data_IF_909228463160
#
_entry.id   IF_909228463160
#
_cell.length_a   1.000
_cell.length_b   1.000
_cell.length_c   1.000
_cell.angle_alpha   90.00
_cell.angle_beta   90.00
_cell.angle_gamma   90.00
#
_symmetry.space_group_name_H-M   'P 1'
#
loop_
_entity.id
_entity.type
_entity.pdbx_description
1 polymer ?
#
# COMPACT_ATOMS: atom_id res chain seq x y z
N UNK A 1 -42.15 9.53 56.93
CA UNK A 1 -43.56 9.18 57.56
C UNK A 1 -44.62 7.79 56.62
N UNK A 2 -44.40 6.72 57.57
CA UNK A 2 -45.34 5.86 56.98
C UNK A 2 -46.74 5.86 57.49
N UNK A 3 -47.51 5.25 57.01
CA UNK A 3 -48.90 4.72 57.52
C UNK A 3 -48.93 3.95 58.22
N UNK A 4 -49.21 3.50 59.52
CA UNK A 4 -49.04 2.53 60.06
C UNK A 4 -50.41 1.75 60.47
N UNK A 5 -51.33 2.07 59.71
CA UNK A 5 -52.91 1.53 60.05
C UNK A 5 -52.93 0.54 58.96
N UNK A 6 -51.99 0.12 57.94
CA UNK A 6 -52.09 -0.88 57.06
C UNK A 6 -51.61 -2.67 57.76
N UNK A 7 -52.31 -3.31 57.97
CA UNK A 7 -52.32 -5.28 58.69
C UNK A 7 -51.15 -5.92 57.60
N UNK A 8 -50.60 -4.92 56.81
CA UNK A 8 -50.13 -5.43 55.54
C UNK A 8 -48.04 -5.38 55.92
N UNK A 9 -47.63 -6.74 55.44
CA UNK A 9 -46.11 -6.89 55.70
C UNK A 9 -45.67 -5.22 54.73
N UNK A 10 -44.85 -4.69 55.05
CA UNK A 10 -43.87 -3.52 54.70
C UNK A 10 -42.50 -4.23 54.22
N UNK A 11 -41.87 -3.61 53.26
CA UNK A 11 -40.46 -3.68 52.81
C UNK A 11 -39.92 -2.75 51.83
N UNK A 12 -38.47 -1.87 52.43
CA UNK A 12 -38.31 -0.97 52.06
C UNK A 12 -36.92 -1.05 52.61
N UNK A 13 -35.86 -0.42 51.38
CA UNK A 13 -34.31 -0.08 51.63
C UNK A 13 -34.25 1.12 51.56
N UNK A 14 -33.34 1.62 52.73
CA UNK A 14 -33.18 2.96 53.07
C UNK A 14 -31.40 3.06 53.23
N UNK A 15 -31.27 4.37 52.72
CA UNK A 15 -30.36 4.70 52.65
C UNK A 15 -29.70 5.35 54.40
N UNK A 16 -29.28 4.88 55.38
CA UNK A 16 -28.78 5.49 56.07
C UNK A 16 -26.98 5.98 56.66
N UNK A 17 -27.02 7.24 57.61
CA UNK A 17 -25.37 7.56 57.65
C UNK A 17 -25.36 6.72 59.28
N UNK A 18 -24.34 5.90 59.44
CA UNK A 18 -23.61 5.55 60.84
C UNK A 18 -22.74 6.46 61.77
N UNK A 19 -23.04 6.54 62.72
CA UNK A 19 -22.51 7.44 63.46
C UNK A 19 -20.52 8.06 63.53
N UNK A 20 -20.36 7.19 62.86
CA UNK A 20 -18.73 7.23 61.77
C UNK A 20 -18.76 8.31 60.74
N UNK A 21 -20.76 8.89 60.14
CA UNK A 21 -20.37 9.28 59.00
C UNK A 21 -20.50 8.46 57.91
N UNK A 22 -20.23 6.77 58.10
CA UNK A 22 -19.98 6.16 56.73
C UNK A 22 -21.59 5.86 56.37
N UNK A 23 -21.50 5.62 54.99
CA UNK A 23 -23.09 4.87 54.61
C UNK A 23 -23.23 3.82 54.54
N UNK A 24 -24.47 3.33 55.11
CA UNK A 24 -24.97 2.14 54.08
C UNK A 24 -26.48 2.20 53.68
N UNK A 25 -26.75 0.63 53.46
CA UNK A 25 -28.08 0.44 53.23
C UNK A 25 -28.61 -0.16 53.67
N UNK A 26 -29.88 -0.34 53.96
CA UNK A 26 -30.70 -1.51 55.11
C UNK A 26 -31.78 -1.54 54.18
N UNK A 27 -31.96 -3.16 53.72
CA UNK A 27 -33.08 -3.74 53.60
C UNK A 27 -34.05 -4.07 55.06
N UNK A 28 -35.32 -3.77 55.23
CA UNK A 28 -36.19 -3.48 56.38
C UNK A 28 -37.79 -4.29 55.87
N UNK A 29 -37.54 -5.32 56.55
CA UNK A 29 -39.32 -5.81 56.50
C UNK A 29 -39.96 -5.96 57.64
N UNK A 30 -41.08 -5.05 57.80
CA UNK A 30 -41.79 -5.15 58.79
C UNK A 30 -43.37 -5.80 58.74
N UNK A 31 -43.26 -6.89 59.96
CA UNK A 31 -44.14 -7.69 59.87
C UNK A 31 -45.37 -7.33 61.00
N UNK A 32 -46.57 -7.06 60.59
CA UNK A 32 -47.11 -6.73 61.93
C UNK A 32 -48.21 -8.16 62.54
N UNK A 33 -47.70 -8.40 63.76
CA UNK A 33 -48.43 -9.47 64.53
C UNK A 33 -49.95 -9.53 64.96
N UNK A 34 -50.91 -10.48 64.73
CA UNK A 34 -52.07 -9.75 64.88
C UNK A 34 -52.30 -11.00 66.11
N UNK A 35 -53.39 -10.33 66.87
CA UNK A 35 -54.06 -11.14 68.01
C UNK A 35 -55.32 -11.68 67.29
N UNK A 36 -55.83 -12.90 68.26
CA UNK A 36 -56.91 -13.81 68.54
C UNK A 36 -57.73 -12.92 67.27
N UNK A 37 -58.27 -11.45 67.81
CA UNK A 37 -59.19 -10.68 67.21
C UNK A 37 -58.42 -9.95 65.68
N UNK A 38 -57.95 -10.28 65.45
CA UNK A 38 -57.10 -10.06 64.01
C UNK A 38 -56.19 -8.56 64.53
N UNK A 39 -56.51 -7.45 65.19
CA UNK A 39 -56.03 -6.34 65.62
C UNK A 39 -54.45 -6.92 66.07
N UNK A 40 -53.53 -5.52 65.49
CA UNK A 40 -52.15 -5.37 66.02
C UNK A 40 -51.80 -5.61 66.96
N UNK A 41 -51.50 -6.39 67.75
CA UNK A 41 -50.20 -7.15 68.88
C UNK A 41 -49.06 -6.54 68.99
N UNK A 42 -48.19 -6.39 68.08
CA UNK A 42 -46.65 -6.22 67.50
C UNK A 42 -46.41 -5.88 66.00
N UNK A 43 -45.23 -5.47 65.95
CA UNK A 43 -44.03 -5.17 64.95
C UNK A 43 -43.37 -6.57 64.72
N UNK A 44 -42.88 -6.56 64.29
CA UNK A 44 -41.29 -7.45 63.69
C UNK A 44 -40.78 -6.66 63.03
N UNK A 45 -39.42 -6.28 63.03
CA UNK A 45 -39.25 -5.32 61.72
C UNK A 45 -37.58 -6.51 61.65
N UNK A 46 -37.66 -7.29 60.24
CA UNK A 46 -36.48 -7.89 59.56
C UNK A 46 -35.38 -6.81 59.23
N UNK A 47 -34.03 -6.35 59.61
CA UNK A 47 -33.21 -5.62 58.93
C UNK A 47 -32.23 -6.53 58.65
N UNK A 48 -31.57 -6.09 57.00
CA UNK A 48 -30.29 -6.51 56.32
C UNK A 48 -29.29 -5.34 55.84
N UNK A 49 -28.49 -5.72 56.12
CA UNK A 49 -27.47 -4.67 55.08
C UNK A 49 -27.11 -5.15 53.99
N UNK A 50 -27.01 -4.10 53.44
CA UNK A 50 -27.45 -4.13 51.61
C UNK A 50 -26.61 -3.58 50.77
N UNK A 51 -25.28 -3.07 51.87
CA UNK A 51 -24.22 -1.74 51.05
C UNK A 51 -23.76 -2.52 50.38
N UNK A 52 -23.37 -3.35 50.67
CA UNK A 52 -21.67 -4.01 49.18
C UNK A 52 -22.89 -4.24 47.96
N UNK A 53 -24.09 -4.99 48.20
CA UNK A 53 -24.75 -4.84 46.94
C UNK A 53 -25.33 -4.35 46.11
N UNK A 54 -25.89 -2.95 46.59
CA UNK A 54 -25.96 -1.92 46.10
C UNK A 54 -25.07 -0.96 45.51
N UNK A 55 -23.83 -0.98 46.47
CA UNK A 55 -22.41 -1.21 45.71
C UNK A 55 -21.87 -1.33 44.55
N UNK A 56 -21.78 -2.69 44.30
CA UNK A 56 -21.29 -3.56 43.37
C UNK A 56 -22.56 -3.13 42.47
N UNK A 57 -23.41 -3.22 42.34
CA UNK A 57 -24.46 -2.69 41.27
C UNK A 57 -24.31 -1.35 41.20
N UNK A 58 -24.18 -0.44 41.50
CA UNK A 58 -23.79 0.95 41.02
C UNK A 58 -22.60 0.92 40.37
N UNK A 59 -21.34 0.23 40.80
CA UNK A 59 -20.19 0.26 40.30
C UNK A 59 -20.48 -0.71 38.84
N UNK A 60 -21.23 -1.59 38.81
CA UNK A 60 -21.28 -2.21 37.73
C UNK A 60 -22.09 -1.73 36.61
N UNK A 61 -23.12 -0.51 36.60
CA UNK A 61 -24.06 0.33 36.25
C UNK A 61 -23.29 1.27 35.04
N UNK A 62 -21.93 1.85 36.39
CA UNK A 62 -21.12 2.94 36.04
C UNK A 62 -19.78 2.54 34.94
N UNK A 63 -19.72 0.47 34.97
CA UNK A 63 -18.57 0.58 34.06
C UNK A 63 -19.66 -0.27 32.83
N UNK A 64 -20.60 -0.14 32.60
CA UNK A 64 -21.66 -0.38 31.57
C UNK A 64 -21.85 0.42 30.38
N UNK A 65 -21.82 1.34 31.45
CA UNK A 65 -22.00 3.05 30.74
C UNK A 65 -20.71 3.15 30.14
N UNK A 66 -19.62 3.40 31.17
CA UNK A 66 -18.00 3.41 30.20
C UNK A 66 -18.03 2.45 29.13
N UNK A 67 -18.45 0.94 29.18
CA UNK A 67 -17.80 0.33 28.28
C UNK A 67 -18.78 0.55 26.68
N UNK A 68 -19.75 1.21 27.28
CA UNK A 68 -20.81 1.51 25.92
C UNK A 68 -20.34 2.94 25.30
N UNK A 69 -19.84 4.15 26.02
CA UNK A 69 -19.06 4.84 25.23
C UNK A 69 -18.07 4.61 24.91
N UNK A 70 -16.95 3.71 25.18
CA UNK A 70 -15.51 3.44 24.61
C UNK A 70 -15.91 2.50 23.26
N UNK A 71 -17.04 1.91 23.40
CA UNK A 71 -17.47 0.95 22.28
C UNK A 71 -17.71 1.63 21.27
N UNK A 72 -18.71 2.79 21.27
CA UNK A 72 -19.10 4.07 20.51
C UNK A 72 -18.04 4.34 19.69
N UNK A 73 -17.16 5.06 20.88
CA UNK A 73 -15.97 5.62 20.13
C UNK A 73 -15.12 4.86 19.29
N UNK A 74 -14.83 3.42 19.79
CA UNK A 74 -13.78 2.67 18.56
C UNK A 74 -14.49 1.92 17.71
N UNK A 75 -16.22 1.97 17.08
CA UNK A 75 -16.31 1.60 16.15
C UNK A 75 -16.40 2.59 15.31
N UNK A 76 -16.15 4.12 15.80
CA UNK A 76 -16.49 5.36 15.32
C UNK A 76 -14.83 5.38 14.06
N UNK A 77 -13.79 4.88 14.77
CA UNK A 77 -12.26 5.23 14.33
C UNK A 77 -12.06 3.73 13.75
N UNK A 78 -12.63 2.96 14.46
CA UNK A 78 -12.62 1.80 12.95
C UNK A 78 -12.74 1.87 12.04
N UNK A 79 -14.22 2.53 11.63
CA UNK A 79 -14.91 3.37 10.89
C UNK A 79 -14.52 4.39 9.67
N UNK A 80 -13.71 4.98 10.34
CA UNK A 80 -12.60 6.32 10.20
C UNK A 80 -11.71 5.58 9.39
N UNK A 81 -10.70 4.55 10.32
CA UNK A 81 -9.40 4.44 9.64
C UNK A 81 -9.67 2.99 8.37
N UNK A 82 -10.98 2.51 8.35
CA UNK A 82 -11.55 1.64 6.81
C UNK A 82 -11.57 2.41 5.59
N UNK A 83 -11.84 3.32 6.16
CA UNK A 83 -12.34 4.33 4.95
C UNK A 83 -10.76 5.09 4.42
N UNK A 84 -10.19 5.69 5.34
CA UNK A 84 -8.52 6.16 4.73
C UNK A 84 -7.80 5.07 4.31
N UNK A 85 -8.26 3.47 4.83
CA UNK A 85 -7.24 2.31 4.11
C UNK A 85 -8.02 1.76 2.81
N UNK A 86 -9.52 2.13 2.54
CA UNK A 86 -9.68 1.86 1.27
C UNK A 86 -9.03 3.02 0.55
N UNK A 87 -9.47 4.13 0.54
CA UNK A 87 -9.03 5.40 -0.12
C UNK A 87 -7.22 5.00 -0.55
N UNK A 88 -6.46 4.89 0.24
CA UNK A 88 -4.94 4.75 -0.16
C UNK A 88 -4.97 3.78 -0.70
N UNK A 89 -5.73 2.22 -0.34
CA UNK A 89 -5.18 1.04 -1.24
C UNK A 89 -5.83 1.31 -2.90
N UNK A 90 -6.83 2.45 -3.16
CA UNK A 90 -6.97 2.93 -4.51
C UNK A 90 -6.32 3.17 -4.68
N UNK A 91 -5.91 4.53 -4.32
CA UNK A 91 -4.81 5.05 -4.59
C UNK A 91 -3.31 4.64 -4.96
N UNK A 92 -3.00 3.92 -4.14
CA UNK A 92 -1.87 2.91 -4.61
C UNK A 92 -1.96 2.16 -5.73
N UNK A 93 -3.41 1.51 -6.16
CA UNK A 93 -3.56 0.41 -6.85
C UNK A 93 -3.44 1.43 -8.51
N UNK A 94 -3.62 2.58 -8.35
CA UNK A 94 -3.52 3.56 -9.38
C UNK A 94 -2.59 4.21 -9.86
N UNK A 95 -1.32 4.46 -8.85
CA UNK A 95 -0.09 4.86 -8.87
C UNK A 95 0.95 3.18 -9.36
N UNK A 96 0.45 2.30 -8.84
CA UNK A 96 1.28 0.91 -9.37
C UNK A 96 0.98 0.91 -11.01
N UNK A 97 -0.71 0.80 -11.21
CA UNK A 97 -0.79 0.69 -12.62
C UNK A 97 0.34 1.44 -13.34
N UNK A 98 -0.31 3.01 -12.77
CA UNK A 98 1.09 4.31 -13.76
C UNK A 98 2.11 3.94 -13.88
N UNK A 99 3.03 3.57 -12.90
CA UNK A 99 4.27 3.13 -13.00
C UNK A 99 4.51 1.79 -14.06
N UNK A 100 3.90 1.01 -14.08
CA UNK A 100 4.19 -0.66 -14.11
C UNK A 100 3.81 -0.26 -15.78
N UNK A 101 3.00 0.66 -16.49
CA UNK A 101 3.01 1.39 -17.88
C UNK A 101 3.65 1.82 -18.16
N UNK A 102 4.46 3.09 -17.80
CA UNK A 102 5.28 3.54 -18.07
C UNK A 102 6.78 2.82 -17.95
N UNK A 103 7.36 1.85 -17.04
CA UNK A 103 8.37 0.98 -17.03
C UNK A 103 7.92 0.09 -18.89
N UNK A 104 6.74 -0.33 -18.67
CA UNK A 104 6.70 -1.01 -20.08
C UNK A 104 7.18 -0.41 -21.22
N UNK A 105 7.00 1.10 -21.25
CA UNK A 105 7.28 1.64 -22.51
C UNK A 105 8.36 2.01 -22.24
N UNK A 106 9.21 2.25 -21.13
CA UNK A 106 10.95 2.31 -21.10
C UNK A 106 11.46 1.21 -21.89
N UNK A 107 11.04 -0.10 -21.19
CA UNK A 107 11.39 -1.36 -22.16
C UNK A 107 11.58 -1.60 -23.44
N UNK A 108 10.48 -1.09 -23.98
CA UNK A 108 10.21 -0.91 -25.13
C UNK A 108 11.17 -0.57 -26.23
N UNK A 109 11.33 1.03 -25.54
CA UNK A 109 12.36 2.10 -25.73
C UNK A 109 13.72 1.82 -25.93
N UNK A 110 14.36 0.95 -24.36
CA UNK A 110 15.54 0.11 -24.23
C UNK A 110 15.84 -1.06 -25.15
N UNK A 111 14.64 -1.43 -25.76
CA UNK A 111 15.03 -2.72 -26.42
C UNK A 111 14.81 -2.36 -27.76
N UNK A 112 14.64 -1.06 -28.46
CA UNK A 112 14.76 -0.99 -29.36
C UNK A 112 15.38 0.26 -29.59
N UNK A 113 16.53 0.64 -28.71
CA UNK A 113 18.16 1.16 -28.31
C UNK A 113 18.53 0.43 -28.51
N UNK A 114 18.81 -0.88 -28.47
CA UNK A 114 19.97 -2.13 -27.68
C UNK A 114 20.15 -2.94 -29.39
N UNK A 115 18.61 -2.92 -30.08
CA UNK A 115 18.58 -2.97 -31.13
C UNK A 115 19.58 -2.48 -32.16
N UNK A 116 18.82 -1.26 -32.09
CA UNK A 116 19.75 -0.44 -32.92
C UNK A 116 20.88 0.02 -32.84
N UNK A 117 21.20 -0.12 -31.77
CA UNK A 117 22.54 0.05 -31.13
C UNK A 117 23.65 -1.02 -31.99
N UNK A 118 23.30 -2.65 -31.79
CA UNK A 118 23.62 -4.01 -32.12
C UNK A 118 23.72 -3.76 -33.79
N UNK A 119 22.57 -3.21 -34.37
CA UNK A 119 22.50 -3.00 -35.60
C UNK A 119 23.62 -1.94 -36.46
N UNK A 120 24.07 -0.94 -35.20
CA UNK A 120 24.85 0.05 -35.68
C UNK A 120 25.82 -0.91 -35.44
N UNK A 121 26.92 -1.43 -34.45
CA UNK A 121 27.74 -2.39 -34.39
C UNK A 121 27.77 -2.98 -35.04
N UNK A 122 27.17 -4.02 -35.98
CA UNK A 122 27.37 -4.88 -37.28
C UNK A 122 27.68 -3.87 -38.53
N UNK A 123 26.84 -2.91 -38.53
CA UNK A 123 27.08 -2.43 -39.98
C UNK A 123 28.40 -1.15 -40.05
N UNK A 124 28.94 -0.99 -38.83
CA UNK A 124 30.35 -0.57 -38.78
C UNK A 124 31.03 -2.01 -39.06
N UNK A 125 30.85 -3.22 -38.57
CA UNK A 125 32.07 -4.20 -39.07
C UNK A 125 31.87 -4.60 -40.25
N UNK A 126 30.77 -4.85 -41.25
CA UNK A 126 30.47 -4.98 -42.30
C UNK A 126 31.57 -3.59 -43.23
N UNK A 127 31.21 -2.64 -42.92
CA UNK A 127 31.73 -1.45 -43.40
C UNK A 127 33.29 -1.87 -43.34
N UNK A 128 33.63 -2.19 -42.05
CA UNK A 128 35.44 -2.43 -41.85
C UNK A 128 35.69 -3.58 -42.93
N UNK A 129 34.45 -4.63 -42.74
CA UNK A 129 34.89 -6.00 -43.91
C UNK A 129 34.63 -5.53 -45.32
N UNK A 130 34.15 -4.50 -46.16
CA UNK A 130 33.94 -4.27 -47.14
C UNK A 130 35.15 -3.11 -47.99
N UNK A 131 35.64 -2.44 -46.63
CA UNK A 131 37.29 -1.57 -46.97
C UNK A 131 37.96 -2.75 -47.30
N UNK A 132 38.43 -4.11 -47.02
CA UNK A 132 39.23 -4.71 -46.89
C UNK A 132 39.69 -5.32 -48.37
N UNK A 133 38.57 -5.76 -49.22
CA UNK A 133 38.49 -6.53 -50.53
C UNK A 133 38.87 -5.21 -51.67
N UNK A 134 37.99 -4.08 -51.32
CA UNK A 134 38.13 -2.82 -51.76
C UNK A 134 39.54 -2.28 -51.70
N UNK A 135 40.22 -2.34 -50.28
CA UNK A 135 42.04 -2.03 -50.52
C UNK A 135 42.63 -3.01 -51.18
N UNK A 136 42.40 -4.05 -51.35
CA UNK A 136 43.14 -5.77 -51.94
C UNK A 136 43.02 -5.12 -53.39
N UNK A 137 41.40 -4.49 -54.08
CA UNK A 137 41.65 -4.27 -55.70
C UNK A 137 42.51 -3.39 -55.69
N UNK A 138 42.77 -1.83 -55.19
CA UNK A 138 42.86 -0.82 -55.53
C UNK A 138 44.47 -1.38 -55.51
N UNK A 139 45.34 -2.35 -54.70
CA UNK A 139 46.57 -2.72 -54.36
C UNK A 139 46.85 -3.98 -55.67
N UNK A 140 46.00 -4.48 -56.25
CA UNK A 140 46.18 -5.20 -57.56
C UNK A 140 45.51 -4.22 -58.96
N UNK A 141 44.78 -2.92 -58.73
CA UNK A 141 45.22 -2.27 -59.84
C UNK A 141 46.10 -1.70 -60.11
N UNK A 142 46.68 -0.77 -58.87
CA UNK A 142 48.14 -0.40 -58.94
C UNK A 142 49.35 -1.18 -59.87
N UNK A 143 48.95 -2.22 -58.65
CA UNK A 143 50.14 -3.53 -59.43
C UNK A 143 49.78 -3.51 -60.78
N UNK A 144 48.56 -3.83 -61.76
CA UNK A 144 48.62 -3.79 -62.99
C UNK A 144 48.87 -2.61 -63.71
N UNK A 145 48.75 -1.37 -63.24
CA UNK A 145 49.43 0.02 -63.95
C UNK A 145 50.44 0.08 -63.93
N UNK A 146 51.46 -0.26 -62.85
CA UNK A 146 53.10 -0.20 -63.02
C UNK A 146 53.47 -1.13 -63.77
N UNK A 147 53.01 -2.39 -64.18
CA UNK A 147 53.35 -3.59 -64.82
C UNK A 147 53.21 -2.85 -66.14
N UNK A 148 52.29 -2.68 -66.86
CA UNK A 148 51.57 -1.74 -68.12
C UNK A 148 52.70 -0.71 -68.75
N UNK A 149 52.86 0.21 -67.37
CA UNK A 149 53.57 1.21 -67.29
C UNK A 149 55.38 0.70 -68.06
N UNK A 150 55.66 -0.10 -67.39
CA UNK A 150 56.72 -0.58 -67.64
C UNK A 150 57.12 -1.70 -69.00
N UNK A 151 55.95 -2.42 -69.87
CA UNK A 151 56.45 -2.59 -70.95
C UNK A 151 56.02 -2.21 -72.08
N UNK A 152 55.02 -0.73 -71.84
CA UNK A 152 54.47 -0.22 -73.23
C UNK A 152 55.17 1.03 -73.40
N UNK A 153 56.37 1.48 -72.54
CA UNK A 153 57.23 2.96 -72.58
C UNK A 153 56.23 3.80 -72.49
N UNK A 154 54.94 3.87 -71.24
CA UNK A 154 54.25 4.79 -71.11
C UNK A 154 53.06 5.14 -72.52
N UNK A 155 52.93 4.75 -73.86
CA UNK A 155 52.19 4.85 -74.34
C UNK A 155 50.92 3.71 -74.71
N UNK A 156 49.95 4.13 -74.13
CA UNK A 156 48.41 3.89 -73.96
C UNK A 156 47.44 4.80 -73.07
N UNK A 157 46.78 5.74 -73.89
CA UNK A 157 45.71 7.04 -73.48
C UNK A 157 44.30 5.62 -72.75
N UNK A 158 44.32 5.26 -73.24
CA UNK A 158 42.88 3.74 -73.13
C UNK A 158 42.86 3.13 -72.14
N UNK A 159 43.84 2.52 -71.75
CA UNK A 159 44.66 1.85 -70.41
C UNK A 159 44.15 2.92 -69.13
N UNK A 160 44.84 3.97 -69.13
CA UNK A 160 45.62 4.95 -68.07
C UNK A 160 43.86 5.72 -67.76
N UNK A 161 43.23 6.26 -68.58
CA UNK A 161 41.57 6.28 -68.20
C UNK A 161 41.03 5.33 -67.93
N UNK A 162 40.85 3.86 -68.16
CA UNK A 162 40.37 2.93 -67.61
C UNK A 162 40.65 2.88 -66.27
N UNK A 163 41.96 2.72 -65.81
CA UNK A 163 42.44 2.16 -64.64
C UNK A 163 42.30 4.15 -63.81
N UNK A 164 41.93 4.97 -63.83
CA UNK A 164 41.72 6.31 -63.03
C UNK A 164 40.46 6.34 -62.81
N UNK A 165 39.53 5.61 -63.78
CA UNK A 165 38.04 5.34 -63.83
C UNK A 165 38.26 4.07 -62.84
N UNK A 166 38.45 2.97 -62.73
CA UNK A 166 38.29 1.97 -61.56
C UNK A 166 38.88 2.36 -60.45
N UNK A 167 39.93 2.91 -60.30
CA UNK A 167 40.48 3.42 -58.81
C UNK A 167 39.76 4.81 -58.42
N UNK A 168 38.84 5.41 -59.14
CA UNK A 168 37.92 6.38 -58.52
C UNK A 168 36.90 5.48 -58.24
N UNK A 169 36.10 4.83 -58.64
CA UNK A 169 35.18 3.80 -58.37
C UNK A 169 35.11 3.48 -57.14
N UNK A 170 36.15 2.93 -56.86
CA UNK A 170 36.94 1.73 -55.57
C UNK A 170 37.29 3.07 -54.57
N UNK A 171 37.49 3.93 -54.79
CA UNK A 171 37.66 5.20 -53.67
C UNK A 171 36.30 5.88 -53.50
N UNK A 172 35.50 5.95 -54.25
CA UNK A 172 34.07 6.50 -54.09
C UNK A 172 33.46 5.50 -53.20
N UNK A 173 33.63 3.68 -53.33
CA UNK A 173 32.91 2.75 -52.48
C UNK A 173 33.54 2.95 -51.38
N UNK A 174 34.75 3.11 -50.88
CA UNK A 174 35.20 2.83 -49.56
C UNK A 174 34.68 4.51 -48.49
N UNK A 175 34.28 5.38 -49.31
CA UNK A 175 33.88 6.52 -48.90
C UNK A 175 32.78 6.89 -48.33
N UNK A 176 31.89 5.58 -48.94
CA UNK A 176 30.69 5.36 -49.10
C UNK A 176 29.64 4.59 -48.33
N UNK A 177 31.03 3.95 -47.39
CA UNK A 177 30.77 2.77 -46.05
C UNK A 177 31.67 3.28 -45.05
#
# INVERSE_FOLDING_TARGET
MANHTSKKTYKSTVKNLAKDGSTFYVNTTVFPILDENGDIEEFIAIRYDVTESVRLSEALIAKDEELEELNTTLEERVKEQTKALTILNQTLEERVREEVEKNREKDRILFQQSRLASMGEMIANIAHQWRQPLSELNITLYKMNKLYRLQNEGKGIEFEDSYAHAKKIVSKMSETI
#
